data_IF_871106792658
#
_entry.id   IF_871106792658
#
_cell.length_a   1.000
_cell.length_b   1.000
_cell.length_c   1.000
_cell.angle_alpha   90.00
_cell.angle_beta   90.00
_cell.angle_gamma   90.00
#
_symmetry.space_group_name_H-M   'P 1'
#
loop_
_entity.id
_entity.type
_entity.pdbx_description
1 polymer ?
#
# COMPACT_ATOMS: atom_id res chain seq x y z
N UNK A 1 -21.96 40.63 -19.70
CA UNK A 1 -20.54 41.01 -19.95
C UNK A 1 -19.67 39.61 -19.71
N UNK A 2 -19.50 39.09 -21.01
CA UNK A 2 -18.66 38.38 -21.48
C UNK A 2 -17.34 38.23 -21.30
N UNK A 3 -16.51 36.96 -21.87
CA UNK A 3 -16.40 36.30 -23.23
C UNK A 3 -15.80 35.48 -23.44
N UNK A 4 -16.55 34.32 -23.79
CA UNK A 4 -15.71 33.10 -25.08
C UNK A 4 -14.21 33.00 -25.15
N UNK A 5 -12.99 31.78 -25.02
CA UNK A 5 -12.65 31.75 -26.19
C UNK A 5 -12.81 30.07 -25.76
N UNK A 6 -12.99 29.08 -26.69
CA UNK A 6 -12.79 28.39 -26.79
C UNK A 6 -11.82 27.93 -27.97
N UNK A 7 -10.55 26.64 -27.49
CA UNK A 7 -9.49 26.54 -27.69
C UNK A 7 -9.59 25.10 -28.81
N UNK A 8 -10.02 25.13 -30.08
CA UNK A 8 -10.08 23.64 -30.45
C UNK A 8 -8.62 23.17 -30.99
N UNK A 9 -8.04 21.97 -30.50
CA UNK A 9 -6.55 21.43 -31.59
C UNK A 9 -7.45 20.96 -32.53
N UNK A 10 -6.11 21.57 -34.05
CA UNK A 10 -6.49 21.09 -34.89
C UNK A 10 -5.88 19.52 -35.10
N UNK A 11 -6.39 18.69 -35.97
CA UNK A 11 -6.03 17.11 -36.50
C UNK A 11 -5.77 18.00 -37.87
N UNK A 12 -4.41 17.50 -38.31
CA UNK A 12 -3.69 18.03 -39.75
C UNK A 12 -4.66 16.23 -40.42
N UNK A 13 -4.77 17.18 -42.15
CA UNK A 13 -5.23 16.00 -42.57
C UNK A 13 -3.08 15.62 -43.78
N UNK A 14 -4.17 14.12 -44.07
CA UNK A 14 -2.78 13.58 -45.20
C UNK A 14 -3.18 13.94 -46.41
N UNK A 15 -2.14 14.57 -47.22
CA UNK A 15 -2.38 14.69 -48.68
C UNK A 15 -1.79 13.51 -48.90
N UNK A 16 -2.76 13.27 -49.99
CA UNK A 16 -2.46 12.51 -51.23
C UNK A 16 -2.06 13.29 -52.90
N UNK A 17 -0.89 13.33 -53.21
CA UNK A 17 -0.80 14.29 -54.64
C UNK A 17 -0.17 12.78 -55.30
N UNK A 18 -0.81 12.34 -56.66
CA UNK A 18 -0.95 11.66 -57.59
C UNK A 18 0.11 12.74 -59.10
N UNK A 19 1.24 12.46 -59.59
CA UNK A 19 1.28 13.27 -60.47
C UNK A 19 2.07 12.18 -61.46
N UNK A 20 1.63 12.03 -62.98
CA UNK A 20 1.87 11.10 -63.79
C UNK A 20 2.43 12.50 -64.61
N UNK A 21 3.01 11.16 -65.45
CA UNK A 21 3.53 11.87 -66.99
C UNK A 21 5.10 11.06 -66.93
N UNK A 22 4.71 10.13 -67.76
CA UNK A 22 4.57 10.42 -69.42
C UNK A 22 5.77 10.39 -70.43
N UNK A 23 5.68 9.30 -71.15
CA UNK A 23 6.50 9.36 -72.69
C UNK A 23 7.90 8.98 -73.11
N UNK A 24 8.66 8.16 -73.18
CA UNK A 24 8.41 7.68 -74.69
C UNK A 24 9.63 6.47 -75.08
N UNK A 25 8.88 5.69 -76.07
CA UNK A 25 9.81 4.49 -76.61
C UNK A 25 10.16 5.53 -77.58
N UNK A 26 11.54 4.89 -78.47
CA UNK A 26 11.35 3.35 -78.85
C UNK A 26 12.15 2.96 -79.48
N UNK A 27 12.09 1.02 -79.45
CA UNK A 27 12.53 0.44 -80.51
C UNK A 27 14.18 0.33 -80.30
N UNK A 28 14.86 -1.34 -79.70
CA UNK A 28 15.59 -1.81 -80.48
C UNK A 28 15.24 -3.45 -80.36
N UNK A 29 14.81 -4.45 -81.31
CA UNK A 29 15.14 -5.43 -81.09
C UNK A 29 16.52 -6.29 -81.52
N UNK A 30 16.54 -7.42 -80.65
CA UNK A 30 17.11 -8.44 -80.87
C UNK A 30 16.74 -9.62 -80.18
N UNK A 31 16.01 -10.64 -81.14
CA UNK A 31 15.82 -11.80 -80.89
C UNK A 31 17.31 -12.58 -80.85
N UNK A 32 16.86 -13.72 -79.42
CA UNK A 32 17.87 -14.44 -79.55
C UNK A 32 18.29 -14.66 -78.03
N UNK A 33 18.17 -15.07 -77.00
CA UNK A 33 18.51 -16.06 -76.35
C UNK A 33 17.46 -16.77 -75.79
N UNK A 34 17.14 -18.20 -76.12
CA UNK A 34 16.32 -18.94 -75.74
C UNK A 34 17.06 -19.64 -74.47
N UNK A 35 16.31 -20.14 -73.79
CA UNK A 35 16.63 -21.46 -72.86
C UNK A 35 17.51 -20.50 -71.33
N UNK A 36 16.46 -20.50 -70.12
CA UNK A 36 16.63 -20.62 -68.99
C UNK A 36 15.74 -19.88 -68.12
N UNK A 37 14.52 -20.85 -68.22
CA UNK A 37 13.37 -20.76 -67.65
C UNK A 37 14.06 -21.24 -65.85
N UNK A 38 14.46 -20.36 -65.38
CA UNK A 38 14.59 -20.79 -63.79
C UNK A 38 12.69 -21.03 -63.31
N UNK A 39 12.77 -22.55 -63.64
CA UNK A 39 11.21 -22.57 -62.74
C UNK A 39 11.74 -22.44 -61.10
N UNK A 40 11.35 -20.84 -60.86
CA UNK A 40 11.27 -21.33 -58.96
C UNK A 40 10.62 -22.45 -58.51
N UNK A 41 11.46 -22.94 -57.45
CA UNK A 41 10.29 -24.07 -56.89
C UNK A 41 9.66 -23.41 -56.22
N UNK A 42 8.70 -23.94 -57.01
CA UNK A 42 7.12 -23.74 -56.20
C UNK A 42 7.67 -24.24 -54.92
N UNK A 43 7.31 -23.44 -54.08
CA UNK A 43 6.82 -23.41 -52.68
C UNK A 43 6.21 -25.20 -52.21
N UNK A 44 6.04 -26.43 -52.27
CA UNK A 44 5.34 -27.37 -51.96
C UNK A 44 4.54 -26.67 -51.04
N UNK A 45 3.23 -26.71 -51.36
CA UNK A 45 2.17 -26.19 -50.32
C UNK A 45 2.21 -27.54 -48.80
N UNK A 46 2.44 -27.25 -48.07
CA UNK A 46 2.08 -28.30 -46.50
C UNK A 46 1.24 -29.33 -46.68
N UNK A 47 1.45 -30.36 -46.86
CA UNK A 47 0.42 -31.31 -47.03
C UNK A 47 -0.69 -31.02 -46.18
N UNK A 48 -1.53 -31.76 -46.18
CA UNK A 48 -2.88 -31.29 -45.37
C UNK A 48 -3.02 -31.87 -43.87
N UNK A 49 -1.90 -32.95 -43.86
CA UNK A 49 -1.98 -33.29 -42.31
C UNK A 49 -0.95 -32.25 -41.68
N UNK A 50 0.15 -31.96 -42.43
CA UNK A 50 1.25 -31.40 -41.83
C UNK A 50 0.65 -29.33 -41.02
N UNK A 51 -0.19 -29.44 -42.07
CA UNK A 51 -1.40 -28.24 -41.65
C UNK A 51 -1.85 -28.69 -40.35
N UNK A 52 -2.65 -29.89 -40.08
CA UNK A 52 -3.78 -30.09 -38.61
C UNK A 52 -2.88 -30.44 -37.93
N UNK A 53 -1.13 -30.85 -38.36
CA UNK A 53 -0.46 -30.75 -36.67
C UNK A 53 0.32 -29.23 -36.15
N UNK A 54 0.49 -28.31 -37.16
CA UNK A 54 0.34 -27.22 -37.23
C UNK A 54 -0.45 -26.47 -36.53
N UNK A 55 -1.56 -26.52 -36.65
CA UNK A 55 -2.84 -26.31 -35.86
C UNK A 55 -2.86 -26.74 -34.57
N UNK A 56 -2.91 -27.78 -34.77
CA UNK A 56 -2.58 -28.48 -33.16
C UNK A 56 -1.76 -28.12 -32.12
N UNK A 57 -0.75 -27.62 -32.80
CA UNK A 57 0.61 -27.02 -31.77
C UNK A 57 0.09 -25.42 -31.52
N UNK A 58 -0.17 -24.92 -32.33
CA UNK A 58 -1.05 -23.59 -32.44
C UNK A 58 -2.02 -23.33 -31.34
N UNK A 59 -2.62 -24.34 -31.50
CA UNK A 59 -4.44 -24.50 -30.34
C UNK A 59 -3.52 -24.81 -29.05
N UNK A 60 -2.74 -25.71 -28.84
CA UNK A 60 -2.43 -26.04 -27.92
C UNK A 60 -1.07 -24.33 -27.47
N UNK A 61 -0.79 -24.04 -27.85
CA UNK A 61 0.32 -22.98 -27.46
C UNK A 61 -0.80 -21.83 -26.69
N UNK A 62 -1.82 -21.08 -27.77
CA UNK A 62 -2.99 -21.14 -27.29
C UNK A 62 -3.14 -21.28 -25.98
N UNK A 63 -3.83 -22.33 -25.73
CA UNK A 63 -4.75 -23.10 -24.67
C UNK A 63 -3.53 -22.57 -23.44
N UNK A 64 -2.44 -22.83 -23.43
CA UNK A 64 -1.59 -22.42 -22.61
C UNK A 64 -1.43 -20.96 -22.19
N UNK A 65 -1.12 -20.21 -22.93
CA UNK A 65 -1.12 -18.93 -23.04
C UNK A 65 -2.32 -17.96 -22.28
N UNK A 66 -3.48 -18.71 -22.88
CA UNK A 66 -4.84 -18.57 -22.32
C UNK A 66 -5.04 -18.72 -20.54
N UNK A 67 -4.83 -20.16 -20.06
CA UNK A 67 -4.48 -20.87 -18.80
C UNK A 67 -3.52 -19.64 -18.03
N UNK A 68 -2.29 -19.41 -18.22
CA UNK A 68 -1.30 -18.18 -17.83
C UNK A 68 -2.24 -16.99 -17.66
N UNK A 69 -3.00 -16.50 -18.60
CA UNK A 69 -2.97 -14.97 -18.75
C UNK A 69 -4.69 -15.24 -17.54
N UNK A 70 -5.28 -16.04 -17.58
CA UNK A 70 -6.34 -16.74 -16.53
C UNK A 70 -5.99 -16.68 -15.31
N UNK A 71 -4.51 -17.16 -14.58
CA UNK A 71 -3.97 -17.48 -13.91
C UNK A 71 -4.02 -16.23 -12.75
N UNK A 72 -2.64 -15.40 -14.04
CA UNK A 72 -2.27 -14.10 -13.90
C UNK A 72 -3.48 -13.25 -13.66
N UNK A 73 -4.45 -13.06 -14.10
CA UNK A 73 -5.79 -12.09 -13.96
C UNK A 73 -6.14 -12.95 -12.44
N UNK A 74 -6.19 -13.78 -11.96
CA UNK A 74 -6.79 -14.15 -10.89
C UNK A 74 -5.91 -13.87 -9.61
N UNK A 75 -4.73 -13.81 -9.62
CA UNK A 75 -3.41 -13.47 -9.34
C UNK A 75 -3.56 -11.98 -8.18
N UNK A 76 -3.57 -11.08 -9.84
CA UNK A 76 -3.83 -9.85 -9.76
C UNK A 76 -5.61 -9.09 -9.10
N UNK A 77 -5.88 -10.19 -9.36
CA UNK A 77 -7.59 -9.75 -8.13
C UNK A 77 -7.66 -10.30 -7.07
N UNK A 78 -6.57 -11.12 -6.67
CA UNK A 78 -6.87 -11.41 -5.50
C UNK A 78 -5.79 -10.41 -4.37
N UNK A 79 -4.39 -9.87 -5.00
CA UNK A 79 -3.64 -8.85 -4.37
C UNK A 79 -4.25 -7.65 -4.31
N UNK A 80 -5.19 -7.29 -5.61
CA UNK A 80 -5.96 -6.26 -5.87
C UNK A 80 -7.18 -5.86 -4.41
N UNK A 81 -7.93 -6.73 -4.00
CA UNK A 81 -8.65 -7.30 -3.20
C UNK A 81 -7.99 -7.10 -2.08
N UNK A 82 -7.24 -7.70 -1.35
CA UNK A 82 -6.30 -7.32 -0.31
C UNK A 82 -5.76 -6.22 0.27
N UNK A 83 -5.14 -5.27 -1.61
CA UNK A 83 -4.89 -4.19 -1.04
C UNK A 83 -6.12 -3.03 -0.72
N UNK A 84 -6.86 -3.19 -1.39
CA UNK A 84 -8.56 -2.57 -1.21
C UNK A 84 -8.81 -2.65 0.58
N UNK A 85 -8.91 -3.86 0.75
CA UNK A 85 -9.27 -4.19 2.06
C UNK A 85 -8.45 -3.23 3.36
N UNK A 86 -6.95 -3.41 2.71
CA UNK A 86 -6.04 -2.81 3.62
C UNK A 86 -5.86 -1.45 3.50
N UNK A 87 -6.15 -1.18 2.35
CA UNK A 87 -6.44 0.69 2.40
C UNK A 87 -7.33 1.10 2.80
N UNK A 88 -8.41 0.47 3.35
CA UNK A 88 -9.80 0.69 3.88
C UNK A 88 -9.62 0.51 5.58
N UNK A 89 -9.22 -0.30 5.64
CA UNK A 89 -8.54 -1.04 7.20
C UNK A 89 -7.46 0.05 7.69
N UNK A 90 -7.00 0.98 7.04
CA UNK A 90 -5.34 1.74 7.43
C UNK A 90 -5.79 2.63 7.07
N UNK A 91 -7.16 3.34 6.15
CA UNK A 91 -7.25 5.03 5.58
C UNK A 91 -7.27 5.72 6.47
N UNK A 92 -7.74 5.61 8.07
CA UNK A 92 -7.31 6.45 8.91
C UNK A 92 -6.33 6.62 9.93
N UNK A 93 -5.27 6.00 9.35
CA UNK A 93 -3.97 5.98 10.00
C UNK A 93 -3.29 7.47 10.32
N UNK A 94 -3.17 8.53 9.51
CA UNK A 94 -2.84 9.67 9.43
C UNK A 94 -3.63 10.42 10.18
N UNK A 95 -4.72 10.31 10.27
CA UNK A 95 -5.72 11.27 11.17
C UNK A 95 -5.61 10.60 12.54
N UNK A 96 -5.84 9.37 13.44
CA UNK A 96 -5.24 8.77 14.10
C UNK A 96 -4.36 9.48 14.45
N UNK A 97 -2.94 9.41 14.25
CA UNK A 97 -1.98 9.87 14.94
C UNK A 97 -1.70 11.01 15.00
N UNK A 98 -2.57 12.15 14.60
CA UNK A 98 -2.31 13.52 14.71
C UNK A 98 -3.43 13.72 16.12
N UNK A 99 -4.81 12.65 16.05
CA UNK A 99 -5.96 13.19 17.18
C UNK A 99 -4.98 12.29 18.65
N UNK A 100 -3.94 11.38 18.32
CA UNK A 100 -3.57 10.87 19.64
C UNK A 100 -2.58 11.95 20.34
N UNK A 101 -2.26 13.17 20.12
CA UNK A 101 -1.43 14.19 20.70
C UNK A 101 -2.76 15.06 21.69
N UNK A 102 -4.05 15.18 20.60
CA UNK A 102 -5.24 15.20 21.69
C UNK A 102 -5.96 14.17 23.00
N UNK A 103 -5.86 13.26 22.82
CA UNK A 103 -5.52 12.47 23.86
C UNK A 103 -4.54 12.72 24.57
N UNK A 104 -3.51 12.38 24.34
CA UNK A 104 -2.28 12.62 25.17
C UNK A 104 -2.26 14.01 26.01
N UNK A 105 -2.74 15.01 25.40
CA UNK A 105 -3.30 17.01 25.73
C UNK A 105 -4.29 16.90 27.05
N UNK A 106 -5.41 15.76 26.67
CA UNK A 106 -6.21 16.10 27.78
C UNK A 106 -5.86 14.93 29.13
N UNK A 107 -5.41 13.74 28.97
CA UNK A 107 -4.39 12.91 29.99
C UNK A 107 -4.03 13.42 30.97
N UNK A 108 -3.47 14.33 29.83
CA UNK A 108 -2.10 15.14 31.02
C UNK A 108 -2.94 16.30 31.55
N UNK A 109 -3.60 17.24 31.17
CA UNK A 109 -4.63 18.07 31.82
C UNK A 109 -5.49 17.45 33.20
N UNK A 110 -5.84 16.24 33.30
CA UNK A 110 -6.24 15.56 34.17
C UNK A 110 -5.13 15.13 35.18
N UNK A 111 -4.20 14.70 34.72
CA UNK A 111 -3.34 14.33 35.82
C UNK A 111 -2.33 15.83 36.42
N UNK A 112 -2.56 17.14 35.73
CA UNK A 112 -1.81 17.89 36.51
C UNK A 112 -2.85 18.55 37.40
N UNK A 113 -4.07 18.35 37.70
CA UNK A 113 -4.77 18.53 39.05
C UNK A 113 -5.31 17.33 39.01
N UNK A 114 -5.04 16.49 40.36
CA UNK A 114 -5.24 15.38 41.56
C UNK A 114 -6.44 15.78 41.82
N UNK A 115 -7.60 14.92 41.84
CA UNK A 115 -8.83 15.07 41.93
C UNK A 115 -9.12 15.28 43.78
N UNK A 116 -7.85 14.54 44.68
CA UNK A 116 -8.14 15.35 45.73
C UNK A 116 -7.97 16.25 46.17
N UNK A 117 -6.88 17.43 45.60
CA UNK A 117 -6.04 18.62 45.37
C UNK A 117 -7.29 19.62 45.62
N UNK A 118 -8.46 18.81 44.48
CA UNK A 118 -9.57 20.20 44.40
C UNK A 118 -10.63 20.45 44.91
N UNK A 119 -10.60 21.84 45.51
CA UNK A 119 -11.69 21.93 46.75
C UNK A 119 -12.58 22.49 46.07
N UNK A 120 -12.88 22.90 45.13
CA UNK A 120 -13.54 23.54 44.63
C UNK A 120 -14.61 22.88 43.56
N UNK A 121 -15.83 23.09 44.05
CA UNK A 121 -17.06 22.74 43.26
C UNK A 121 -17.34 22.63 41.85
N UNK A 122 -16.79 23.84 41.27
CA UNK A 122 -16.98 24.32 39.82
C UNK A 122 -15.64 23.51 39.45
N UNK A 123 -14.46 23.54 39.77
CA UNK A 123 -13.31 22.92 39.09
C UNK A 123 -13.75 21.30 39.21
N UNK A 124 -14.09 20.90 40.03
CA UNK A 124 -14.17 19.52 40.56
C UNK A 124 -15.59 18.56 39.33
N UNK A 125 -16.60 19.61 39.31
CA UNK A 125 -17.04 19.14 38.06
C UNK A 125 -16.50 19.54 36.39
N UNK A 126 -15.69 20.05 36.55
CA UNK A 126 -14.90 20.58 35.03
C UNK A 126 -14.23 19.68 34.81
N UNK A 127 -13.32 19.17 36.14
CA UNK A 127 -12.15 17.79 35.53
C UNK A 127 -13.43 16.34 35.71
N UNK A 128 -14.20 16.65 35.99
CA UNK A 128 -15.31 15.34 35.98
C UNK A 128 -15.74 15.61 34.41
N UNK A 129 -15.95 16.41 33.94
CA UNK A 129 -16.07 16.74 32.56
C UNK A 129 -15.44 16.70 31.24
N UNK A 130 -13.77 17.09 31.68
CA UNK A 130 -12.73 16.57 31.31
C UNK A 130 -12.15 15.14 30.49
N UNK A 131 -12.79 14.37 31.89
CA UNK A 131 -12.28 12.81 32.47
C UNK A 131 -13.69 12.17 31.69
N UNK A 132 -14.77 12.90 31.37
CA UNK A 132 -15.37 12.10 30.86
C UNK A 132 -15.33 11.89 28.93
N UNK A 133 -15.05 13.52 28.29
CA UNK A 133 -14.63 13.78 27.17
C UNK A 133 -13.29 12.66 27.02
N UNK A 134 -12.22 12.23 27.76
CA UNK A 134 -11.49 11.29 27.48
C UNK A 134 -11.72 10.27 27.15
N UNK A 135 -12.66 9.63 28.37
CA UNK A 135 -13.18 8.06 28.60
C UNK A 135 -13.96 7.75 26.95
N UNK A 136 -15.00 9.26 26.62
CA UNK A 136 -15.41 9.07 25.55
C UNK A 136 -14.65 9.00 23.88
N UNK A 137 -13.78 9.53 23.78
CA UNK A 137 -12.52 9.66 22.79
C UNK A 137 -12.14 8.64 22.92
N UNK A 138 -11.37 7.73 23.96
CA UNK A 138 -10.65 6.47 24.07
C UNK A 138 -12.19 5.45 23.47
N UNK A 139 -13.03 5.51 24.03
CA UNK A 139 -14.21 4.46 23.46
C UNK A 139 -14.23 4.41 21.50
N UNK A 140 -14.88 5.62 21.56
CA UNK A 140 -14.30 5.71 19.98
C UNK A 140 -12.91 5.59 18.96
N UNK A 141 -11.61 5.46 19.94
CA UNK A 141 -10.70 4.69 19.20
C UNK A 141 -10.89 3.14 19.09
N UNK A 142 -11.23 2.86 20.55
CA UNK A 142 -11.40 0.95 20.38
C UNK A 142 -12.43 0.41 19.37
N UNK A 143 -13.86 1.96 19.36
CA UNK A 143 -14.80 0.99 18.34
C UNK A 143 -14.16 0.77 16.78
N UNK A 144 -13.19 1.61 16.50
CA UNK A 144 -12.17 1.84 15.16
C UNK A 144 -10.95 1.04 15.47
N UNK A 145 -11.00 0.28 16.41
CA UNK A 145 -9.84 -0.50 16.13
C UNK A 145 -8.38 -0.30 16.73
N UNK A 146 -8.49 1.39 17.20
CA UNK A 146 -7.15 1.98 17.81
C UNK A 146 -6.95 1.24 19.16
N UNK A 147 -5.98 0.85 19.99
CA UNK A 147 -6.31 0.03 20.74
C UNK A 147 -4.87 1.19 21.92
N UNK A 148 -5.01 1.37 23.14
CA UNK A 148 -3.92 2.05 23.99
C UNK A 148 -3.00 0.75 24.86
N UNK A 149 -1.60 0.82 24.85
CA UNK A 149 -0.83 0.05 25.20
C UNK A 149 -0.29 1.36 26.05
N UNK A 150 -0.48 0.29 27.27
CA UNK A 150 0.46 0.43 28.69
C UNK A 150 1.10 -0.32 29.46
N UNK A 151 2.17 -0.61 29.11
CA UNK A 151 2.93 -2.11 29.30
C UNK A 151 3.42 -1.84 30.74
N UNK A 152 2.90 -1.28 31.70
CA UNK A 152 3.83 -1.02 33.25
C UNK A 152 3.86 -2.31 33.97
N UNK A 153 4.97 -3.02 33.99
CA UNK A 153 5.27 -4.13 34.14
C UNK A 153 5.57 -5.44 33.84
N UNK A 154 5.23 -4.86 32.13
CA UNK A 154 5.68 -5.70 31.11
C UNK A 154 7.08 -6.03 30.93
N UNK A 155 7.36 -7.16 30.23
CA UNK A 155 8.66 -7.34 29.16
C UNK A 155 8.69 -5.67 28.38
N UNK A 156 10.18 -5.46 27.95
CA UNK A 156 10.42 -4.24 26.93
C UNK A 156 9.71 -5.34 25.68
N UNK A 157 9.27 -4.42 24.86
CA UNK A 157 9.33 -5.15 23.27
C UNK A 157 9.93 -4.28 22.29
N UNK A 158 10.51 -4.55 21.52
CA UNK A 158 11.06 -3.22 20.71
C UNK A 158 10.43 -2.94 19.86
N UNK A 159 9.26 -4.29 19.33
CA UNK A 159 8.15 -4.05 18.46
C UNK A 159 6.52 -2.89 18.63
N UNK A 160 6.97 -2.24 20.02
CA UNK A 160 5.49 -2.03 20.44
C UNK A 160 6.55 -0.56 21.61
N UNK A 161 7.52 -0.69 21.83
CA UNK A 161 8.04 0.07 23.41
C UNK A 161 9.27 0.94 23.08
N UNK A 162 9.61 2.19 23.54
CA UNK A 162 10.31 2.76 23.14
C UNK A 162 11.11 3.34 24.39
N UNK A 163 12.18 2.57 24.99
CA UNK A 163 12.75 3.28 25.95
C UNK A 163 13.90 4.36 26.02
N UNK A 164 13.19 5.20 27.03
CA UNK A 164 13.28 6.71 26.85
C UNK A 164 14.72 6.81 27.88
N UNK A 165 14.80 6.12 28.94
CA UNK A 165 16.30 5.81 30.11
C UNK A 165 15.46 4.32 30.93
N UNK A 166 16.73 4.20 31.46
CA UNK A 166 16.96 2.89 32.53
C UNK A 166 17.31 3.55 33.85
N UNK A 167 15.88 2.93 34.54
CA UNK A 167 15.93 3.28 36.14
C UNK A 167 16.57 2.04 37.01
N UNK A 168 17.53 2.27 37.81
CA UNK A 168 18.23 1.21 38.93
C UNK A 168 16.90 0.70 39.61
N UNK A 169 16.19 -0.31 39.41
CA UNK A 169 15.13 -1.13 40.33
C UNK A 169 15.63 -2.50 40.67
N UNK A 170 16.63 -3.31 41.15
CA UNK A 170 17.32 -4.16 41.81
C UNK A 170 16.05 -5.30 42.43
N UNK A 171 15.21 -4.63 42.34
CA UNK A 171 13.73 -5.69 43.14
C UNK A 171 12.68 -6.61 41.71
N UNK A 172 13.27 -5.89 40.83
CA UNK A 172 12.39 -5.70 39.38
C UNK A 172 13.78 -6.62 38.16
N UNK A 173 13.27 -7.33 37.57
CA UNK A 173 14.14 -8.14 36.60
C UNK A 173 14.19 -7.09 35.37
N UNK A 174 15.46 -6.88 35.00
CA UNK A 174 16.24 -6.01 34.71
C UNK A 174 15.42 -6.50 32.80
N UNK A 175 15.00 -5.04 31.91
CA UNK A 175 14.70 -5.02 30.92
C UNK A 175 12.73 -5.04 31.46
N UNK A 176 12.25 -4.85 32.27
CA UNK A 176 11.46 -4.97 33.07
C UNK A 176 10.37 -3.29 33.18
N UNK A 177 9.43 -2.86 32.02
CA UNK A 177 8.90 -1.48 32.48
C UNK A 177 8.23 -0.98 33.30
N UNK A 178 9.15 -0.05 34.25
CA UNK A 178 8.72 0.51 35.16
C UNK A 178 7.75 1.41 35.47
N UNK A 179 7.98 2.30 34.10
CA UNK A 179 7.17 3.93 34.00
C UNK A 179 6.84 3.73 32.49
N UNK A 180 5.77 4.27 32.35
CA UNK A 180 5.23 4.80 30.84
C UNK A 180 5.08 6.42 30.91
N UNK A 181 6.03 7.06 30.24
CA UNK A 181 5.68 8.78 30.14
C UNK A 181 4.87 9.20 28.71
N UNK A 182 4.56 7.80 28.04
CA UNK A 182 3.41 8.27 27.09
C UNK A 182 2.91 7.02 26.35
N UNK A 183 1.76 6.84 26.75
CA UNK A 183 1.05 5.56 25.93
C UNK A 183 1.45 5.60 24.77
N UNK A 184 1.54 3.96 23.95
CA UNK A 184 1.52 3.43 22.48
C UNK A 184 0.07 3.43 22.07
N UNK A 185 0.16 3.43 20.90
CA UNK A 185 -1.13 2.82 20.23
C UNK A 185 -1.19 2.06 19.35
N UNK A 186 -1.92 1.27 19.16
CA UNK A 186 -1.96 0.46 17.70
C UNK A 186 -3.55 0.39 16.84
N UNK A 187 -3.33 0.68 15.48
CA UNK A 187 -4.58 0.47 14.83
C UNK A 187 -4.97 -1.22 14.17
N UNK A 188 -5.59 -2.02 14.82
CA UNK A 188 -5.91 -3.33 14.75
C UNK A 188 -4.36 -4.03 15.02
N UNK A 189 -3.73 -4.59 14.31
CA UNK A 189 -2.55 -5.34 13.68
C UNK A 189 -1.18 -4.42 13.53
N UNK A 190 -1.35 -2.63 13.03
CA UNK A 190 -0.63 -1.88 12.77
C UNK A 190 0.19 -0.74 14.25
N UNK A 191 1.31 -0.76 13.71
CA UNK A 191 1.58 0.26 15.49
C UNK A 191 1.06 1.64 14.73
N UNK A 192 0.53 2.34 15.40
CA UNK A 192 0.62 3.80 15.48
C UNK A 192 1.56 5.00 15.96
N UNK A 193 1.78 4.51 17.11
CA UNK A 193 3.06 5.01 18.00
C UNK A 193 3.58 4.18 18.92
N UNK A 194 4.92 3.64 19.23
CA UNK A 194 5.24 3.18 20.53
C UNK A 194 4.75 3.80 21.75
N UNK A 195 4.71 2.93 22.58
CA UNK A 195 4.73 3.50 23.95
C UNK A 195 6.29 3.98 24.16
N UNK A 196 6.46 5.22 25.17
CA UNK A 196 7.49 5.93 25.53
C UNK A 196 7.76 5.39 26.95
N UNK A 197 8.60 4.42 27.04
CA UNK A 197 9.03 3.90 28.61
C UNK A 197 10.20 4.18 29.40
N UNK A 198 9.96 4.12 30.53
CA UNK A 198 11.83 3.98 31.44
C UNK A 198 11.49 1.91 31.86
N UNK A 199 12.63 1.75 31.53
CA UNK A 199 13.12 0.37 31.81
C UNK A 199 13.89 0.07 32.89
N UNK A 200 13.53 -1.33 33.72
CA UNK A 200 14.48 -1.34 35.32
C UNK A 200 16.10 -1.82 34.71
N UNK A 201 16.69 -1.67 35.16
CA UNK A 201 17.84 -1.69 34.96
C UNK A 201 18.42 -2.31 36.84
N UNK A 202 19.68 -3.72 36.73
CA UNK A 202 20.31 -4.07 37.88
C UNK A 202 19.71 -4.66 38.25
N UNK A 203 18.27 -5.72 38.08
CA UNK A 203 17.57 -6.67 38.82
C UNK A 203 17.92 -8.29 38.06
N UNK A 204 17.61 -9.70 38.63
CA UNK A 204 18.12 -10.87 37.28
C UNK A 204 17.43 -10.40 36.30
N UNK A 205 18.24 -11.08 35.52
CA UNK A 205 17.89 -11.17 33.89
C UNK A 205 16.89 -12.51 33.78
N UNK A 206 15.75 -11.89 33.14
CA UNK A 206 14.55 -12.96 32.66
C UNK A 206 15.01 -14.42 32.30
N UNK A 207 14.83 -15.00 32.96
CA UNK A 207 15.34 -16.55 31.81
C UNK A 207 14.69 -16.25 30.34
N UNK A 208 15.51 -16.64 29.59
CA UNK A 208 15.00 -16.40 28.02
C UNK A 208 13.99 -17.93 28.01
N UNK A 209 13.02 -18.22 27.38
CA UNK A 209 11.77 -19.06 27.49
C UNK A 209 12.55 -19.40 25.92
N UNK A 210 13.38 -20.19 25.80
CA UNK A 210 13.47 -21.54 24.77
C UNK A 210 12.58 -21.60 24.12
#
# INVERSE_FOLDING_TARGET
MNDTTKGQERVPPSDHAAANNGANNPANNNVDDILGTAVEPEAEEPSAEARIAALEAELAEQKDRLLRALAETENVRRRAQREREDASKYAVTGFAKELLSAADNLRRALDSLPEADVKDELMRSLLAGVAATERELLGVFERHGIRRIDPIGERFDHNLHQAIFEAERPDQPSGTIVEVLQPGYVLHDRLLRPAMVGVAKGGPRPAESA
#
